data_IF_764591076512
#
_entry.id   IF_764591076512
#
_cell.length_a   1.000
_cell.length_b   1.000
_cell.length_c   1.000
_cell.angle_alpha   90.00
_cell.angle_beta   90.00
_cell.angle_gamma   90.00
#
_symmetry.space_group_name_H-M   'P 1'
#
loop_
_entity.id
_entity.type
_entity.pdbx_description
1 polymer ?
#
# COMPACT_ATOMS: atom_id res chain seq x y z
N UNK A 1 24.11 10.31 5.09
CA UNK A 1 22.96 11.53 4.74
C UNK A 1 22.54 12.19 3.94
N UNK A 2 23.50 11.91 2.94
CA UNK A 2 23.47 12.38 1.47
C UNK A 2 22.17 11.53 0.73
N UNK A 3 22.68 10.20 0.99
CA UNK A 3 21.63 9.37 -0.13
C UNK A 3 20.23 9.49 0.65
N UNK A 4 20.14 10.09 1.91
CA UNK A 4 18.51 10.46 2.19
C UNK A 4 18.06 11.91 2.02
N UNK A 5 19.03 12.79 1.53
CA UNK A 5 18.41 13.59 0.54
C UNK A 5 18.08 13.35 -0.96
N UNK A 6 18.75 12.75 -1.58
CA UNK A 6 18.56 12.26 -3.06
C UNK A 6 17.28 11.24 -2.90
N UNK A 7 17.28 10.75 -1.70
CA UNK A 7 15.64 9.61 -1.53
C UNK A 7 14.53 10.59 -1.77
N UNK A 8 14.56 11.51 -0.60
CA UNK A 8 13.86 12.59 -0.29
C UNK A 8 13.17 13.31 -1.34
N UNK A 9 14.63 13.85 -2.06
CA UNK A 9 14.34 14.90 -3.63
C UNK A 9 13.37 14.06 -4.35
N UNK A 10 13.69 12.64 -4.84
CA UNK A 10 12.79 11.89 -5.92
C UNK A 10 11.95 11.92 -5.33
N UNK A 11 11.27 11.26 -3.77
CA UNK A 11 10.15 10.91 -3.47
C UNK A 11 9.06 11.83 -3.69
N UNK A 12 9.90 13.19 -3.39
CA UNK A 12 9.08 14.28 -3.56
C UNK A 12 8.79 14.93 -5.03
N UNK A 13 9.51 14.89 -5.74
CA UNK A 13 9.67 15.22 -7.06
C UNK A 13 8.53 14.18 -7.81
N UNK A 14 8.67 12.91 -7.62
CA UNK A 14 7.59 12.05 -7.65
C UNK A 14 5.99 12.36 -7.50
N UNK A 15 5.76 12.92 -6.28
CA UNK A 15 4.90 13.39 -5.71
C UNK A 15 4.34 14.69 -6.09
N UNK A 16 5.07 15.81 -6.09
CA UNK A 16 4.29 16.38 -7.35
C UNK A 16 4.72 16.41 -8.80
N UNK A 17 4.34 15.16 -9.73
CA UNK A 17 4.05 14.26 -10.72
C UNK A 17 2.85 13.33 -10.57
N UNK A 18 2.17 13.52 -8.97
CA UNK A 18 0.97 12.93 -9.27
C UNK A 18 0.95 11.71 -8.51
N UNK A 19 2.47 10.94 -8.43
CA UNK A 19 2.54 9.53 -8.03
C UNK A 19 2.46 9.54 -6.60
N UNK A 20 1.35 8.92 -6.11
CA UNK A 20 1.11 8.41 -4.70
C UNK A 20 1.04 7.31 -4.31
N UNK A 21 1.73 6.60 -2.91
CA UNK A 21 1.51 5.60 -2.36
C UNK A 21 0.61 5.19 -2.01
N UNK A 22 0.12 3.92 -2.30
CA UNK A 22 -1.61 3.60 -1.18
C UNK A 22 -0.85 3.15 0.23
N UNK A 23 -2.05 3.71 0.71
CA UNK A 23 -2.47 3.25 2.46
C UNK A 23 -3.17 2.17 2.71
N UNK A 24 -2.67 0.85 2.86
CA UNK A 24 -3.28 -0.30 2.62
C UNK A 24 -3.05 -1.10 4.13
N UNK A 25 -2.06 -0.99 4.86
CA UNK A 25 -2.21 -1.60 6.22
C UNK A 25 -3.41 -1.04 7.44
N UNK A 26 -4.27 -2.01 7.82
CA UNK A 26 -5.44 -1.68 8.63
C UNK A 26 -6.65 -1.37 7.66
N UNK A 27 -6.48 -1.37 6.68
CA UNK A 27 -7.88 -1.06 5.92
C UNK A 27 -8.53 -2.30 5.41
N UNK A 28 -9.95 -2.16 5.22
CA UNK A 28 -10.49 -2.95 4.36
C UNK A 28 -10.13 -3.55 2.96
N UNK A 29 -10.55 -4.61 2.92
CA UNK A 29 -9.16 -5.50 1.71
C UNK A 29 -10.42 -5.21 0.61
N UNK A 30 -10.19 -4.38 -0.56
CA UNK A 30 -10.82 -3.69 -1.58
C UNK A 30 -9.90 -4.73 -3.29
N UNK A 31 -10.46 -5.64 -3.73
CA UNK A 31 -9.76 -6.42 -4.62
C UNK A 31 -9.22 -5.21 -5.99
N UNK A 32 -10.12 -4.13 -6.02
CA UNK A 32 -9.80 -3.14 -7.06
C UNK A 32 -8.78 -2.53 -6.37
N UNK A 33 -8.31 -2.37 -5.28
CA UNK A 33 -7.14 -1.75 -5.05
C UNK A 33 -5.67 -2.86 -4.83
N UNK A 34 -6.49 -4.18 -4.63
CA UNK A 34 -5.39 -5.12 -3.46
C UNK A 34 -5.52 -6.41 -4.19
N UNK A 35 -3.99 -6.21 -4.06
CA UNK A 35 -3.66 -8.20 -4.95
C UNK A 35 -3.08 -8.78 -3.59
N UNK A 36 -4.14 -9.85 -2.88
CA UNK A 36 -3.88 -10.54 -1.97
C UNK A 36 -2.63 -11.52 -1.98
N UNK A 37 -1.98 -11.60 -1.40
CA UNK A 37 -0.31 -12.82 -1.66
C UNK A 37 -1.13 -13.82 -0.32
N UNK A 38 -1.64 -13.33 0.54
CA UNK A 38 -2.34 -14.85 1.77
C UNK A 38 -3.27 -14.14 2.49
N UNK A 39 -4.13 -15.24 3.21
CA UNK A 39 -4.91 -15.39 3.95
C UNK A 39 -4.30 -15.60 5.44
N UNK A 40 -4.12 -14.95 6.67
CA UNK A 40 -3.89 -15.63 7.86
C UNK A 40 -4.92 -15.40 8.85
N UNK A 41 -4.91 -16.35 10.09
CA UNK A 41 -5.93 -15.86 10.71
C UNK A 41 -6.44 -14.13 11.42
N UNK A 42 -6.82 -13.57 11.91
CA UNK A 42 -7.40 -12.30 11.87
C UNK A 42 -6.40 -12.28 13.74
N UNK A 43 -5.24 -11.37 13.99
CA UNK A 43 -5.09 -11.57 15.22
C UNK A 43 -6.26 -11.18 15.97
N UNK A 44 -7.45 -10.20 16.01
CA UNK A 44 -8.41 -9.80 17.20
C UNK A 44 -9.53 -10.06 15.89
N UNK A 45 -10.91 -9.88 16.14
CA UNK A 45 -12.22 -9.94 15.11
C UNK A 45 -11.99 -8.43 14.72
N UNK A 46 -11.71 -6.92 14.78
CA UNK A 46 -11.13 -6.01 14.44
C UNK A 46 -10.76 -6.00 12.90
N UNK A 47 -9.94 -6.97 12.75
CA UNK A 47 -8.73 -7.20 12.22
C UNK A 47 -9.09 -8.26 10.70
N UNK A 48 -10.42 -8.83 11.05
CA UNK A 48 -11.17 -10.37 10.17
C UNK A 48 -11.67 -9.09 9.18
N UNK A 49 -11.51 -9.34 7.38
CA UNK A 49 -11.20 -8.86 6.28
C UNK A 49 -10.33 -7.59 5.91
N UNK A 50 -9.46 -7.08 6.63
CA UNK A 50 -8.90 -6.42 6.72
C UNK A 50 -7.36 -6.26 6.54
N UNK A 51 -6.72 -5.65 5.58
CA UNK A 51 -5.28 -5.74 5.24
C UNK A 51 -4.57 -5.77 6.85
N UNK A 52 -3.81 -6.64 7.19
CA UNK A 52 -3.05 -6.80 8.14
C UNK A 52 -1.39 -6.17 8.12
N UNK A 53 -1.12 -6.70 6.71
CA UNK A 53 0.13 -6.00 6.28
C UNK A 53 0.45 -5.82 4.88
N UNK A 54 1.14 -4.97 4.62
CA UNK A 54 1.45 -4.40 3.00
C UNK A 54 2.74 -4.78 2.50
N UNK A 55 3.18 -5.99 2.00
CA UNK A 55 4.20 -6.02 1.00
C UNK A 55 4.83 -5.46 0.44
N UNK A 56 4.06 -5.35 -0.32
CA UNK A 56 4.87 -4.27 -1.26
C UNK A 56 3.23 -3.08 -1.70
N UNK A 57 3.84 -1.76 -1.67
CA UNK A 57 3.21 -0.53 -1.53
C UNK A 57 2.60 -0.30 -3.06
N UNK A 58 1.37 -0.17 -3.23
CA UNK A 58 0.49 -0.16 -4.80
C UNK A 58 0.88 1.71 -5.06
N UNK A 59 0.91 2.26 -5.61
CA UNK A 59 0.23 3.34 -6.18
C UNK A 59 -0.27 3.85 -7.39
N UNK A 60 -0.81 5.36 -7.05
CA UNK A 60 -1.80 6.11 -7.57
C UNK A 60 -0.78 7.32 -8.77
N UNK A 61 -1.53 7.45 -9.78
CA UNK A 61 -0.62 8.13 -10.36
C UNK A 61 -2.08 8.84 -11.23
N UNK A 62 -2.31 10.22 -11.13
CA UNK A 62 -3.49 11.57 -10.93
C UNK A 62 -4.55 10.22 -10.64
N UNK A 63 -5.03 9.88 -9.70
CA UNK A 63 -5.76 8.80 -9.44
C UNK A 63 -6.48 7.67 -10.37
N UNK A 64 -4.98 7.15 -11.06
CA UNK A 64 -5.17 6.09 -11.19
C UNK A 64 -4.36 4.93 -11.04
N UNK A 65 -4.89 3.99 -11.22
CA UNK A 65 -3.80 2.89 -10.43
C UNK A 65 -2.93 2.43 -11.00
N UNK A 66 -1.71 2.83 -11.23
CA UNK A 66 -0.55 1.91 -12.32
C UNK A 66 0.25 1.07 -11.45
N UNK A 67 -0.41 0.63 -10.19
CA UNK A 67 0.23 -0.58 -9.37
C UNK A 67 -0.29 -1.01 -8.15
N UNK A 68 -1.05 -2.39 -8.43
CA UNK A 68 -2.08 -2.64 -6.71
C UNK A 68 -1.27 -2.90 -5.70
N UNK A 69 -1.48 -2.64 -4.32
CA UNK A 69 -0.41 -3.16 -3.09
C UNK A 69 -0.76 -4.13 -3.25
N UNK A 70 0.07 -4.93 -2.83
CA UNK A 70 0.41 -6.47 -2.59
C UNK A 70 0.57 -6.62 -0.91
N UNK A 71 -0.51 -7.80 -0.57
CA UNK A 71 -1.48 -7.43 0.85
C UNK A 71 -1.19 -8.85 1.57
N UNK A 72 -1.28 -8.85 3.03
CA UNK A 72 -1.67 -9.44 3.79
C UNK A 72 -3.39 -9.89 4.22
N UNK A 73 -4.16 -10.12 4.36
CA UNK A 73 -5.53 -10.42 4.61
C UNK A 73 -5.91 -10.98 5.96
N UNK A 74 -6.23 -11.05 7.10
CA UNK A 74 -7.26 -11.43 8.22
C UNK A 74 -8.25 -12.15 8.01
N UNK A 75 -8.08 -13.21 7.87
CA UNK A 75 -9.39 -14.22 7.60
C UNK A 75 -10.31 -14.20 9.13
#
# INVERSE_FOLDING_TARGET
EGVLLVYNKLHHVLKQKGLVPMESTGKDFDPELHEALSEIPAPSEDMKGKVIDTIERGYFLNDKIIRHAKVVVGK
#
